data_IF_169888631527
#
_entry.id   IF_169888631527
#
_cell.length_a   1.000
_cell.length_b   1.000
_cell.length_c   1.000
_cell.angle_alpha   90.00
_cell.angle_beta   90.00
_cell.angle_gamma   90.00
#
_symmetry.space_group_name_H-M   'P 1'
#
loop_
_entity.id
_entity.type
_entity.pdbx_description
1 polymer ?
#
# COMPACT_ATOMS: atom_id res chain seq x y z
N UNK A 1 2.83 -5.82 -3.64
CA UNK A 1 2.78 -4.60 -2.54
C UNK A 1 2.08 -3.59 -3.39
N UNK A 2 1.39 -2.45 -2.87
CA UNK A 2 0.76 -1.33 -3.39
C UNK A 2 1.37 -0.02 -2.45
N UNK A 3 1.37 0.71 -2.44
CA UNK A 3 2.42 2.45 -1.55
C UNK A 3 0.78 3.65 -2.33
N UNK A 4 0.95 4.31 -1.94
CA UNK A 4 0.47 5.62 -2.03
C UNK A 4 1.60 6.41 -2.12
N UNK A 5 1.51 7.70 -3.16
CA UNK A 5 2.71 8.85 -3.14
C UNK A 5 2.08 9.83 -1.95
N UNK A 6 2.93 10.31 -1.29
CA UNK A 6 2.72 11.19 -0.17
C UNK A 6 2.81 12.74 -0.97
N UNK A 7 3.58 12.35 -2.25
CA UNK A 7 3.53 14.16 -2.41
C UNK A 7 2.26 14.83 -3.89
N UNK A 8 1.55 13.33 -3.85
CA UNK A 8 0.29 13.57 -4.64
C UNK A 8 -1.13 13.39 -4.06
N UNK A 9 -0.81 12.84 -3.25
CA UNK A 9 -2.05 12.65 -1.89
C UNK A 9 -2.38 14.16 -1.71
N UNK A 10 -3.22 14.10 -1.57
CA UNK A 10 -4.60 15.15 -0.92
C UNK A 10 -5.33 15.16 0.27
N UNK A 11 -4.91 14.15 0.55
CA UNK A 11 -5.93 13.88 2.37
C UNK A 11 -7.00 13.66 1.80
N UNK A 12 -7.72 13.38 1.11
CA UNK A 12 -9.39 13.53 1.19
C UNK A 12 -9.97 12.14 1.63
N UNK A 13 -9.40 10.88 2.54
CA UNK A 13 -9.58 9.75 2.85
C UNK A 13 -10.60 8.96 1.87
N UNK A 14 -11.00 9.35 0.73
CA UNK A 14 -11.55 8.42 0.10
C UNK A 14 -11.06 7.04 -0.04
N UNK A 15 -9.79 6.62 0.19
CA UNK A 15 -9.32 5.20 -0.02
C UNK A 15 -9.36 4.61 1.22
N UNK A 16 -9.80 5.26 2.19
CA UNK A 16 -9.48 4.59 3.49
C UNK A 16 -10.43 3.68 3.96
N UNK A 17 -11.93 3.80 3.31
CA UNK A 17 -12.82 3.24 4.33
C UNK A 17 -13.11 1.85 2.71
N UNK A 18 -12.39 1.99 1.42
CA UNK A 18 -12.23 1.34 0.41
C UNK A 18 -11.61 0.22 0.64
N UNK A 19 -10.94 0.20 1.72
CA UNK A 19 -9.38 -0.85 1.32
C UNK A 19 -10.30 -2.22 2.48
N UNK A 20 -10.29 -3.48 1.27
CA UNK A 20 -11.48 -4.77 2.58
C UNK A 20 -10.32 -4.78 3.44
N UNK A 21 -9.23 -4.86 3.72
CA UNK A 21 -8.26 -5.26 5.10
C UNK A 21 -8.00 -4.35 5.77
N UNK A 22 -8.14 -2.68 5.45
CA UNK A 22 -8.47 -1.70 6.24
C UNK A 22 -6.64 -0.89 6.42
N UNK A 23 -5.86 -1.39 5.24
CA UNK A 23 -4.49 -1.23 5.42
C UNK A 23 -4.32 0.12 5.15
N UNK A 24 -5.10 1.09 4.26
CA UNK A 24 -4.71 2.54 4.58
C UNK A 24 -4.79 2.90 5.80
N UNK A 25 -4.35 4.27 6.16
CA UNK A 25 -4.57 5.23 7.46
C UNK A 25 -4.20 6.09 7.07
N UNK A 26 -4.93 7.13 7.65
CA UNK A 26 -4.77 8.76 7.34
C UNK A 26 -3.56 9.14 7.68
N UNK A 27 -3.01 10.38 7.17
CA UNK A 27 -1.89 11.24 7.64
C UNK A 27 -1.49 11.30 8.91
N UNK A 28 -2.36 11.72 9.46
CA UNK A 28 -2.81 12.09 10.76
C UNK A 28 -2.40 10.85 11.97
N UNK A 29 -2.63 9.52 11.68
CA UNK A 29 -2.40 8.67 12.19
C UNK A 29 -0.88 8.41 12.97
N UNK A 30 -1.08 8.05 13.97
CA UNK A 30 0.32 7.90 14.58
C UNK A 30 1.02 6.40 14.01
N UNK A 31 0.36 5.78 13.59
CA UNK A 31 0.39 4.47 13.14
C UNK A 31 1.24 4.60 11.62
N UNK A 32 0.50 5.37 10.59
CA UNK A 32 0.77 5.55 9.18
C UNK A 32 2.27 6.39 9.10
N UNK A 33 2.77 7.05 10.62
CA UNK A 33 4.22 7.48 9.93
C UNK A 33 5.32 6.62 10.27
N UNK A 34 5.15 5.37 10.23
CA UNK A 34 5.99 4.06 10.35
C UNK A 34 6.19 4.41 8.41
N UNK A 35 5.58 4.03 7.68
CA UNK A 35 5.02 3.95 6.58
C UNK A 35 5.30 5.51 5.66
N UNK A 36 5.72 6.27 5.88
CA UNK A 36 5.81 7.69 4.94
C UNK A 36 7.16 7.65 3.85
N UNK A 37 8.11 7.55 4.62
CA UNK A 37 9.38 7.22 4.74
C UNK A 37 9.68 6.07 2.99
N UNK A 38 8.66 4.72 3.70
CA UNK A 38 8.77 3.79 2.42
C UNK A 38 7.81 3.70 1.34
N UNK A 39 6.47 4.33 1.40
CA UNK A 39 5.78 5.08 0.76
C UNK A 39 6.35 5.69 -0.39
N UNK A 40 7.14 7.19 0.19
CA UNK A 40 7.72 7.97 -0.76
C UNK A 40 9.16 7.04 -1.25
N UNK A 41 9.60 6.20 -0.72
CA UNK A 41 10.51 5.55 -1.54
C UNK A 41 10.19 4.97 -2.70
N UNK A 42 9.33 4.16 -2.35
CA UNK A 42 9.09 2.79 -3.26
C UNK A 42 8.35 3.45 -4.67
N UNK A 43 7.33 4.98 -4.44
CA UNK A 43 6.52 5.83 -5.26
C UNK A 43 7.23 7.13 -6.10
N UNK A 44 8.38 7.31 -5.76
CA UNK A 44 8.87 8.55 -6.31
C UNK A 44 10.18 8.05 -6.74
N UNK A 45 11.35 7.19 -5.44
CA UNK A 45 12.83 7.61 -5.81
C UNK A 45 12.98 5.80 -6.85
N UNK A 46 11.99 5.22 -6.78
CA UNK A 46 12.23 3.60 -7.25
C UNK A 46 10.93 3.96 -8.64
N UNK A 47 10.57 4.95 -8.61
CA UNK A 47 9.25 5.26 -9.77
C UNK A 47 8.27 3.94 -9.95
N UNK A 48 7.78 3.20 -8.71
CA UNK A 48 6.74 2.14 -9.20
C UNK A 48 5.50 2.59 -10.34
N UNK A 49 5.51 1.70 -11.05
CA UNK A 49 4.76 1.88 -12.04
C UNK A 49 3.13 2.50 -11.48
N UNK A 50 2.16 3.62 -12.41
CA UNK A 50 1.18 3.84 -11.32
C UNK A 50 -0.06 2.61 -12.09
N UNK A 51 -0.39 2.77 -10.82
CA UNK A 51 -2.14 1.77 -11.07
C UNK A 51 -3.41 3.00 -11.07
N UNK A 52 -3.68 3.44 -12.05
CA UNK A 52 -5.34 4.03 -12.12
C UNK A 52 -6.68 3.37 -12.53
N UNK A 53 -6.54 2.11 -12.40
CA UNK A 53 -7.79 0.95 -12.75
C UNK A 53 -7.67 0.25 -11.92
N UNK A 54 -9.14 -0.48 -11.25
CA UNK A 54 -8.66 -1.55 -10.10
C UNK A 54 -9.11 -2.86 -11.13
N UNK A 55 -8.29 -3.55 -10.47
CA UNK A 55 -7.91 -4.91 -11.09
C UNK A 55 -8.58 -6.02 -10.22
N UNK A 56 -8.36 -7.37 -10.80
CA UNK A 56 -8.49 -8.21 -10.03
C UNK A 56 -7.67 -8.49 -8.21
N UNK A 57 -7.92 -8.65 -7.42
CA UNK A 57 -6.95 -9.02 -5.99
C UNK A 57 -5.81 -10.07 -7.06
N UNK A 58 -4.61 -10.39 -5.77
CA UNK A 58 -3.67 -11.22 -6.29
C UNK A 58 -5.00 -12.94 -6.32
N UNK A 59 -4.78 -13.89 -6.74
CA UNK A 59 -5.29 -14.91 -6.67
C UNK A 59 -5.03 -15.69 -5.21
N UNK A 60 -3.91 -15.66 -4.74
CA UNK A 60 -3.34 -15.99 -3.39
C UNK A 60 -3.47 -14.58 -2.00
N UNK A 61 -4.55 -13.76 -2.65
CA UNK A 61 -4.80 -12.74 -1.59
C UNK A 61 -5.07 -13.13 -0.11
N UNK A 62 -6.17 -14.00 -0.04
CA UNK A 62 -6.56 -15.10 1.36
C UNK A 62 -5.25 -15.64 2.13
N UNK A 63 -4.64 -15.84 1.50
CA UNK A 63 -3.31 -16.30 1.87
C UNK A 63 -2.49 -15.45 2.76
N UNK A 64 -2.50 -14.54 2.11
CA UNK A 64 -1.73 -13.05 2.46
C UNK A 64 -2.54 -12.11 3.25
N UNK A 65 -3.62 -12.38 3.64
CA UNK A 65 -4.67 -11.72 4.87
C UNK A 65 -3.93 -11.06 6.04
N UNK A 66 -3.89 -10.34 6.61
CA UNK A 66 -3.50 -9.74 7.87
C UNK A 66 -3.60 -10.39 9.11
N UNK A 67 -4.82 -11.16 9.47
CA UNK A 67 -4.99 -12.09 10.13
C UNK A 67 -4.08 -13.43 9.95
N UNK A 68 -3.34 -14.10 9.20
CA UNK A 68 -2.24 -14.86 8.67
C UNK A 68 -1.25 -14.34 8.92
N UNK A 69 -0.82 -13.18 9.29
CA UNK A 69 0.27 -12.24 9.74
C UNK A 69 0.19 -11.39 10.87
N UNK A 70 0.17 -11.60 12.36
CA UNK A 70 -0.20 -10.96 13.26
C UNK A 70 1.26 -10.20 13.38
N UNK A 71 2.49 -10.27 13.10
CA UNK A 71 3.62 -9.90 13.34
C UNK A 71 3.91 -8.42 11.79
N UNK A 72 3.24 -9.13 10.78
CA UNK A 72 3.24 -8.31 9.64
C UNK A 72 3.82 -8.56 8.56
N UNK A 73 3.95 -8.50 7.85
CA UNK A 73 4.71 -9.01 6.17
C UNK A 73 5.96 -9.25 5.74
N UNK A 74 6.78 -8.21 6.23
CA UNK A 74 7.98 -7.09 5.63
C UNK A 74 9.27 -8.59 5.26
N UNK A 75 9.05 -9.38 5.88
CA UNK A 75 10.03 -11.12 5.55
C UNK A 75 9.79 -11.20 4.13
N UNK A 76 8.44 -10.97 3.83
CA UNK A 76 7.97 -11.33 2.18
C UNK A 76 8.25 -10.61 1.47
N UNK A 77 8.66 -9.18 1.71
CA UNK A 77 8.33 -8.17 0.85
C UNK A 77 9.88 -7.96 -0.35
N UNK A 78 9.55 -7.53 -1.04
CA UNK A 78 10.06 -7.51 -2.80
C UNK A 78 10.29 -6.25 -3.10
N UNK A 79 11.17 -5.64 -3.63
CA UNK A 79 11.51 -4.29 -4.35
C UNK A 79 11.23 -4.23 -5.52
N UNK A 80 11.03 -5.12 -5.96
CA UNK A 80 10.17 -5.69 -7.43
C UNK A 80 8.77 -5.02 -7.87
N UNK A 81 8.76 -3.90 -8.77
CA UNK A 81 7.53 -3.25 -8.77
C UNK A 81 6.12 -4.26 -9.30
N UNK A 82 4.80 -4.40 -8.90
CA UNK A 82 4.08 -5.35 -10.02
C UNK A 82 3.69 -4.58 -11.19
N UNK A 83 2.65 -4.82 -12.08
CA UNK A 83 2.27 -4.35 -13.42
C UNK A 83 1.68 -2.97 -12.51
N UNK A 84 1.66 -1.96 -13.22
CA UNK A 84 0.89 -0.49 -13.49
C UNK A 84 -0.05 -0.77 -14.75
N UNK A 85 -1.06 0.43 -15.35
CA UNK A 85 -2.08 0.43 -15.96
C UNK A 85 -1.66 1.77 -16.54
#
# INVERSE_FOLDING_TARGET
MLVINPEECIDCDVCVPECPVDAILPDYDPEATKWLEFNRKYSTDMMWPNITENGDPDPEHQKYHPDNFPDGKMDLFSDKPGKGN
#
